data_IF_545065419520
#
_entry.id   IF_545065419520
#
_cell.length_a   1.000
_cell.length_b   1.000
_cell.length_c   1.000
_cell.angle_alpha   90.00
_cell.angle_beta   90.00
_cell.angle_gamma   90.00
#
_symmetry.space_group_name_H-M   'P 1'
#
loop_
_entity.id
_entity.type
_entity.pdbx_description
1 polymer ?
#
# COMPACT_ATOMS: atom_id res chain seq x y z
N UNK A 1 -0.96 30.43 -1.41
CA UNK A 1 -1.17 29.01 -0.65
C UNK A 1 -1.60 28.32 -1.94
N UNK A 2 -0.83 26.89 -2.10
CA UNK A 2 -1.46 26.12 -2.99
C UNK A 2 -2.26 25.78 -2.74
N UNK A 3 -3.43 25.80 -3.68
CA UNK A 3 -4.56 24.82 -3.34
C UNK A 3 -4.16 22.89 -2.94
N UNK A 4 -4.34 22.99 -1.70
CA UNK A 4 -4.47 21.22 -1.90
C UNK A 4 -4.89 19.81 -2.27
N UNK A 5 -3.48 19.09 -2.64
CA UNK A 5 -4.33 18.16 -3.68
C UNK A 5 -4.75 16.95 -2.95
N UNK A 6 -5.81 16.06 -3.89
CA UNK A 6 -6.45 15.38 -4.07
C UNK A 6 -5.15 14.08 -3.84
N UNK A 7 -5.31 13.09 -3.69
CA UNK A 7 -4.53 11.92 -3.91
C UNK A 7 -5.41 10.94 -4.62
N UNK A 8 -5.40 10.18 -5.72
CA UNK A 8 -5.15 8.55 -5.69
C UNK A 8 -4.76 7.37 -5.01
N UNK A 9 -5.41 6.79 -4.56
CA UNK A 9 -4.29 5.41 -4.02
C UNK A 9 -4.63 4.17 -4.72
N UNK A 10 -3.84 3.45 -5.52
CA UNK A 10 -4.20 2.22 -5.85
C UNK A 10 -3.52 1.15 -5.10
N UNK A 11 -4.12 0.14 -4.82
CA UNK A 11 -3.66 -0.71 -3.77
C UNK A 11 -4.00 -1.85 -4.85
N UNK A 12 -2.53 -2.78 -4.80
CA UNK A 12 -2.42 -4.13 -5.52
C UNK A 12 -2.11 -5.17 -4.31
N UNK A 13 -3.00 -6.10 -4.22
CA UNK A 13 -2.67 -7.24 -3.35
C UNK A 13 -2.36 -8.30 -4.09
N UNK A 14 -0.96 -8.60 -4.14
CA UNK A 14 -0.17 -9.50 -4.92
C UNK A 14 0.11 -11.23 -3.97
N UNK A 15 -0.19 -11.18 -2.86
CA UNK A 15 -0.23 -12.13 -2.10
C UNK A 15 -1.28 -12.27 -0.77
N UNK A 16 -2.41 -12.89 -1.09
CA UNK A 16 -3.28 -13.54 0.09
C UNK A 16 -3.37 -14.61 0.82
N UNK A 17 -2.92 -14.78 2.18
CA UNK A 17 -2.92 -15.96 3.06
C UNK A 17 -3.95 -16.28 3.90
N UNK A 18 -5.34 -16.59 3.59
CA UNK A 18 -6.02 -16.83 4.57
C UNK A 18 -5.72 -17.81 5.84
N UNK A 19 -4.60 -17.98 6.16
CA UNK A 19 -4.60 -18.92 7.50
C UNK A 19 -4.23 -17.99 8.50
N UNK A 20 -4.95 -18.07 9.80
CA UNK A 20 -4.77 -17.31 10.85
C UNK A 20 -3.29 -16.65 11.40
N UNK A 21 -2.62 -15.44 11.44
CA UNK A 21 -2.80 -14.26 10.91
C UNK A 21 -3.04 -14.22 9.66
N UNK A 22 -3.98 -13.18 8.97
CA UNK A 22 -3.77 -13.39 7.63
C UNK A 22 -3.11 -12.61 7.34
N UNK A 23 -2.56 -12.64 6.05
CA UNK A 23 -0.83 -12.26 5.76
C UNK A 23 -1.66 -11.47 4.11
N UNK A 24 -0.87 -10.24 3.93
CA UNK A 24 -1.57 -9.36 2.76
C UNK A 24 0.17 -8.68 2.47
N UNK A 25 0.33 -9.44 1.22
CA UNK A 25 1.67 -8.31 0.71
C UNK A 25 1.00 -7.71 -0.83
N UNK A 26 1.45 -6.72 -1.39
CA UNK A 26 1.31 -5.72 -2.14
C UNK A 26 1.84 -4.42 -2.35
N UNK A 27 1.44 -3.60 -2.96
CA UNK A 27 1.93 -2.44 -2.96
C UNK A 27 0.66 -1.24 -3.09
N UNK A 28 0.97 -0.06 -2.70
CA UNK A 28 0.44 1.26 -2.91
C UNK A 28 1.24 2.32 -3.80
N UNK A 29 -0.12 2.40 -4.89
CA UNK A 29 0.35 3.48 -6.35
C UNK A 29 0.02 4.36 -5.52
N UNK A 30 0.45 5.97 -5.04
CA UNK A 30 0.01 6.67 -4.73
C UNK A 30 0.08 7.82 -5.85
N UNK A 31 -1.11 8.50 -5.98
CA UNK A 31 -0.95 9.19 -7.63
C UNK A 31 -1.35 10.74 -6.77
N UNK A 32 -0.50 12.09 -6.80
CA UNK A 32 -1.17 13.43 -6.75
C UNK A 32 -1.73 13.62 -8.15
N UNK A 33 -3.11 14.15 -7.81
CA UNK A 33 -4.02 14.52 -9.00
C UNK A 33 -3.51 15.74 -9.52
N UNK A 34 -2.65 16.80 -8.89
CA UNK A 34 -2.20 17.82 -9.51
C UNK A 34 -1.37 18.44 -9.99
N UNK A 35 -0.33 17.70 -9.22
CA UNK A 35 1.49 17.91 -9.50
C UNK A 35 2.23 16.58 -10.11
N UNK A 36 1.55 15.28 -10.48
CA UNK A 36 2.10 14.83 -11.66
C UNK A 36 3.05 13.17 -10.44
N UNK A 37 3.21 13.92 -9.52
CA UNK A 37 4.18 12.77 -8.33
C UNK A 37 3.10 11.58 -8.12
N UNK A 38 4.16 10.31 -8.23
CA UNK A 38 3.65 9.13 -8.04
C UNK A 38 4.59 8.76 -7.22
N UNK A 39 4.43 7.58 -6.61
CA UNK A 39 4.88 7.34 -4.89
C UNK A 39 4.52 5.95 -5.11
N UNK A 40 5.28 5.00 -5.25
CA UNK A 40 5.13 3.47 -5.28
C UNK A 40 6.01 3.04 -3.33
N UNK A 41 5.00 2.54 -2.97
CA UNK A 41 5.15 1.84 -1.60
C UNK A 41 5.23 0.08 -1.24
N UNK A 42 5.79 -0.13 -1.28
CA UNK A 42 5.81 -1.84 -0.94
C UNK A 42 5.27 -2.07 0.96
N UNK A 43 4.28 -3.37 0.59
CA UNK A 43 3.16 -3.26 1.87
C UNK A 43 3.56 -4.56 2.72
N UNK A 44 3.46 -5.42 3.71
CA UNK A 44 3.52 -6.16 4.43
C UNK A 44 1.75 -5.70 5.49
N UNK A 45 0.99 -6.43 5.55
CA UNK A 45 0.43 -6.36 6.66
C UNK A 45 -0.52 -7.66 6.65
N UNK A 46 -0.54 -8.05 8.67
CA UNK A 46 -0.92 -9.02 8.75
C UNK A 46 -2.11 -8.56 9.87
N UNK A 47 -3.24 -9.58 9.38
CA UNK A 47 -4.82 -8.99 9.86
C UNK A 47 -4.97 -9.93 11.25
N UNK A 48 -5.14 -9.30 12.22
CA UNK A 48 -5.57 -10.77 13.59
C UNK A 48 -6.73 -10.53 13.91
N UNK A 49 -7.49 -10.95 14.63
CA UNK A 49 -8.91 -11.21 15.58
C UNK A 49 -10.11 -10.78 14.83
N UNK A 50 -10.26 -11.00 13.41
CA UNK A 50 -11.17 -11.20 12.61
C UNK A 50 -11.33 -12.33 11.48
N UNK A 51 -12.33 -12.86 11.28
CA UNK A 51 -12.75 -13.61 9.94
C UNK A 51 -12.84 -13.10 8.72
N UNK A 52 -13.59 -13.59 7.84
CA UNK A 52 -13.60 -13.13 6.52
C UNK A 52 -15.10 -12.61 6.38
N UNK A 53 -15.55 -13.39 7.59
CA UNK A 53 -17.34 -12.85 7.37
C UNK A 53 -17.06 -11.47 8.21
N UNK A 54 -16.11 -11.27 9.07
CA UNK A 54 -16.48 -10.03 9.68
C UNK A 54 -15.36 -9.10 9.02
N UNK A 55 -14.58 -9.10 8.36
CA UNK A 55 -14.20 -8.18 7.37
C UNK A 55 -14.78 -7.46 6.10
N UNK A 56 -15.91 -8.39 6.18
CA UNK A 56 -16.61 -8.00 5.53
C UNK A 56 -18.25 -6.96 6.31
N UNK A 57 -18.67 -7.47 7.19
CA UNK A 57 -19.57 -6.73 8.12
C UNK A 57 -19.13 -5.60 8.74
N UNK A 58 -17.91 -5.46 9.30
CA UNK A 58 -17.68 -4.54 9.97
C UNK A 58 -17.53 -3.40 9.22
N UNK A 59 -17.47 -2.47 10.00
CA UNK A 59 -17.36 -0.93 9.51
C UNK A 59 -15.32 -0.49 9.86
N UNK A 60 -14.63 -1.10 8.78
CA UNK A 60 -12.85 -0.85 8.88
C UNK A 60 -12.31 -1.13 10.44
N UNK A 61 -12.23 -2.11 10.81
CA UNK A 61 -11.68 -2.54 12.28
C UNK A 61 -9.86 -2.33 12.79
N UNK A 62 -9.94 -1.05 12.48
CA UNK A 62 -7.95 -0.08 12.58
C UNK A 62 -7.07 -1.20 13.20
N UNK A 63 -7.41 -1.81 13.99
CA UNK A 63 -6.43 -2.06 15.38
C UNK A 63 -6.94 -3.83 14.54
N UNK A 64 -6.69 -4.16 13.74
CA UNK A 64 -6.90 -5.60 13.52
C UNK A 64 -5.74 -5.52 12.10
N UNK A 65 -5.47 -4.39 11.40
CA UNK A 65 -4.87 -4.13 10.38
C UNK A 65 -2.90 -3.40 11.04
N UNK A 66 -2.62 -4.57 10.61
CA UNK A 66 -1.13 -4.29 11.28
C UNK A 66 0.36 -4.32 10.24
N UNK A 67 0.66 -3.28 9.31
CA UNK A 67 1.38 -3.06 8.44
C UNK A 67 3.21 -3.03 9.56
N UNK A 68 3.27 -4.10 9.33
CA UNK A 68 4.42 -5.11 9.76
C UNK A 68 5.87 -4.86 9.18
N UNK A 69 5.55 -4.24 7.70
CA UNK A 69 6.86 -3.88 6.86
C UNK A 69 6.28 -2.87 5.83
N UNK A 70 6.85 -1.67 5.47
CA UNK A 70 6.10 -0.37 4.80
C UNK A 70 7.31 -0.05 4.26
N UNK A 71 7.52 -0.16 2.92
CA UNK A 71 9.40 0.30 1.88
C UNK A 71 8.62 1.28 0.76
N UNK A 72 9.73 2.13 0.92
CA UNK A 72 10.26 2.14 -0.70
C UNK A 72 11.05 2.12 -1.73
N UNK A 73 11.33 2.28 -2.93
CA UNK A 73 12.59 1.54 -3.26
C UNK A 73 13.75 1.68 -2.40
N UNK A 74 14.04 2.78 -1.71
CA UNK A 74 15.59 2.34 -0.80
C UNK A 74 15.62 2.33 0.42
N UNK A 75 14.24 2.58 1.53
CA UNK A 75 14.00 2.42 2.53
C UNK A 75 13.11 1.73 3.06
N UNK A 76 13.00 1.03 4.54
CA UNK A 76 12.06 0.92 5.17
C UNK A 76 11.54 2.19 6.26
N UNK A 77 10.14 2.42 5.93
CA UNK A 77 9.53 3.49 6.19
C UNK A 77 8.98 3.24 7.67
N UNK A 78 9.26 3.88 8.73
CA UNK A 78 8.58 3.60 9.59
C UNK A 78 7.37 4.81 10.15
N UNK A 79 6.38 4.09 10.28
CA UNK A 79 5.15 5.26 10.68
C UNK A 79 4.60 5.10 11.84
N UNK A 80 5.15 4.26 12.92
CA UNK A 80 5.09 4.40 14.18
C UNK A 80 5.70 5.36 14.64
N UNK A 81 5.34 6.81 14.87
CA UNK A 81 6.05 8.16 14.98
C UNK A 81 5.15 8.45 16.32
N UNK A 82 5.45 9.10 17.13
CA UNK A 82 4.28 9.87 17.90
C UNK A 82 3.48 11.23 17.24
N UNK A 83 4.22 11.43 15.76
CA UNK A 83 3.22 12.31 15.27
C UNK A 83 2.05 12.07 14.82
N UNK A 84 0.84 13.18 15.11
CA UNK A 84 -0.50 12.86 14.66
C UNK A 84 -0.17 12.05 12.81
N UNK A 85 0.54 12.83 12.36
CA UNK A 85 0.50 13.22 11.29
C UNK A 85 0.96 12.02 10.00
N UNK A 86 2.11 11.05 11.26
CA UNK A 86 2.13 9.91 10.68
C UNK A 86 0.80 8.38 11.07
N UNK A 87 0.59 8.84 12.58
CA UNK A 87 -0.79 8.10 12.39
C UNK A 87 -1.74 8.34 11.77
N UNK A 88 -2.40 9.47 11.37
CA UNK A 88 -3.03 9.86 9.90
C UNK A 88 -2.70 9.40 9.03
N UNK A 89 -1.38 8.91 8.49
CA UNK A 89 -0.58 8.54 7.15
C UNK A 89 -0.95 6.91 7.20
N UNK A 90 -0.84 6.29 8.57
CA UNK A 90 -0.60 4.84 8.71
C UNK A 90 -2.66 4.44 8.51
N UNK A 91 -3.71 5.15 9.04
CA UNK A 91 -4.75 5.51 8.96
C UNK A 91 -5.57 4.92 7.04
N UNK A 92 -4.91 5.83 6.55
CA UNK A 92 -5.20 6.27 5.24
C UNK A 92 -4.96 4.60 4.78
N UNK A 93 -3.66 4.16 4.57
CA UNK A 93 -2.88 3.17 3.81
C UNK A 93 -3.60 2.17 4.68
N UNK A 94 -3.80 1.76 6.16
CA UNK A 94 -4.92 0.70 6.21
C UNK A 94 -5.96 0.38 5.90
N UNK A 95 -6.75 2.01 5.83
CA UNK A 95 -8.08 1.99 5.07
C UNK A 95 -8.12 1.35 3.82
N UNK A 96 -7.59 1.83 2.87
CA UNK A 96 -6.99 1.09 1.44
C UNK A 96 -6.43 0.32 1.45
N UNK A 97 -6.00 -1.00 2.28
CA UNK A 97 -6.31 -2.18 1.98
C UNK A 97 -7.57 -2.37 3.03
N UNK A 98 -8.15 -2.36 3.88
CA UNK A 98 -9.35 -3.15 4.19
C UNK A 98 -10.41 -2.76 2.68
N UNK A 99 -10.70 -1.46 2.59
CA UNK A 99 -12.06 -1.27 1.40
C UNK A 99 -11.01 -2.51 -0.10
N UNK A 100 -9.83 -2.68 -0.22
CA UNK A 100 -9.20 -4.00 -1.12
C UNK A 100 -10.05 -4.87 -1.05
N UNK A 101 -9.48 -5.56 0.43
CA UNK A 101 -9.77 -6.50 0.66
C UNK A 101 -11.54 -6.58 0.55
N UNK A 102 -12.07 -5.77 1.06
CA UNK A 102 -13.79 -5.68 1.04
C UNK A 102 -14.06 -6.01 -0.10
N UNK A 103 -14.19 -5.66 -1.02
CA UNK A 103 -13.81 -5.48 -2.88
C UNK A 103 -13.40 -7.19 -3.49
N UNK A 104 -12.05 -7.52 -2.47
CA UNK A 104 -11.50 -8.47 -3.20
C UNK A 104 -12.41 -9.79 -2.76
N UNK A 105 -13.18 -9.62 -1.30
CA UNK A 105 -14.04 -10.83 -0.72
C UNK A 105 -15.68 -10.47 -1.26
N UNK A 106 -15.90 -9.34 -2.00
CA UNK A 106 -17.24 -9.29 -2.52
C UNK A 106 -17.30 -9.82 -4.20
N UNK A 107 -16.33 -9.29 -4.59
CA UNK A 107 -15.97 -9.47 -6.02
C UNK A 107 -15.60 -11.33 -6.22
N UNK A 108 -15.13 -11.82 -5.45
CA UNK A 108 -14.34 -13.29 -5.05
C UNK A 108 -15.26 -13.69 -5.87
N UNK A 109 -16.39 -14.04 -5.69
CA UNK A 109 -17.07 -15.18 -6.73
C UNK A 109 -16.47 -15.24 -8.53
N UNK A 110 -15.81 -14.64 -9.08
CA UNK A 110 -15.26 -14.26 -10.13
C UNK A 110 -13.67 -14.41 -10.21
N UNK A 111 -13.05 -14.87 -8.93
CA UNK A 111 -11.23 -14.87 -9.09
C UNK A 111 -10.98 -15.52 -8.04
N UNK A 112 -11.16 -16.74 -8.05
CA UNK A 112 -10.46 -17.96 -7.41
C UNK A 112 -9.98 -18.49 -8.20
N UNK A 113 -8.27 -18.10 -8.51
CA UNK A 113 -7.43 -18.43 -9.22
C UNK A 113 -6.03 -18.31 -7.72
N UNK A 114 -6.36 -19.23 -7.30
CA UNK A 114 -5.18 -20.08 -6.26
C UNK A 114 -3.57 -19.63 -7.51
N UNK A 115 -2.68 -18.61 -7.43
CA UNK A 115 -1.18 -18.72 -7.52
C UNK A 115 -0.75 -19.84 -7.30
N UNK A 116 0.06 -20.74 -8.36
CA UNK A 116 0.94 -21.05 -8.17
C UNK A 116 1.86 -20.80 -8.76
N UNK A 117 3.32 -21.39 -8.04
CA UNK A 117 4.11 -21.18 -7.80
C UNK A 117 5.23 -20.59 -9.13
N UNK A 118 4.95 -21.29 -10.15
CA UNK A 118 5.10 -20.55 -11.41
C UNK A 118 4.27 -18.91 -11.88
N UNK A 119 3.39 -19.01 -11.67
CA UNK A 119 2.79 -17.45 -11.28
C UNK A 119 3.56 -16.84 -10.70
N UNK A 120 3.85 -16.97 -8.92
CA UNK A 120 4.64 -16.38 -7.98
C UNK A 120 5.91 -15.84 -9.16
N UNK A 121 6.35 -16.75 -9.71
CA UNK A 121 7.67 -16.26 -10.60
C UNK A 121 7.50 -15.29 -11.47
N UNK A 122 6.60 -15.33 -12.31
CA UNK A 122 6.42 -14.51 -13.76
C UNK A 122 5.86 -13.53 -12.49
N UNK A 123 5.35 -13.73 -11.90
CA UNK A 123 5.13 -12.19 -11.03
C UNK A 123 6.09 -11.35 -10.60
N UNK A 124 6.83 -12.36 -9.63
CA UNK A 124 8.25 -12.12 -9.51
C UNK A 124 9.59 -11.41 -10.69
N UNK A 125 8.94 -11.81 -11.77
CA UNK A 125 9.68 -11.34 -12.64
C UNK A 125 9.48 -10.22 -13.37
N UNK A 126 8.30 -10.14 -13.30
CA UNK A 126 7.30 -8.16 -13.39
C UNK A 126 6.79 -7.58 -12.57
N UNK A 127 7.06 -7.80 -11.42
CA UNK A 127 7.50 -6.55 -9.94
C UNK A 127 8.83 -6.39 -9.77
N UNK A 128 9.94 -7.07 -10.68
CA UNK A 128 11.88 -6.71 -10.88
C UNK A 128 11.67 -5.54 -11.25
N UNK A 129 11.19 -5.25 -12.68
CA UNK A 129 10.96 -3.59 -12.65
C UNK A 129 10.23 -2.32 -12.30
N UNK A 130 8.99 -3.33 -11.39
CA UNK A 130 8.30 -2.40 -11.10
C UNK A 130 9.14 -1.66 -9.72
N UNK A 131 10.03 -2.62 -9.07
CA UNK A 131 11.51 -1.98 -7.95
C UNK A 131 12.05 -1.34 -8.46
N UNK A 132 12.73 -1.50 -9.94
CA UNK A 132 13.77 -0.68 -10.57
C UNK A 132 13.31 0.56 -10.99
N UNK A 133 11.91 1.01 -12.04
CA UNK A 133 11.70 2.25 -12.77
C UNK A 133 10.29 2.54 -12.25
N UNK A 134 9.70 2.77 -11.01
CA UNK A 134 8.07 2.94 -10.56
C UNK A 134 7.45 3.21 -11.91
N UNK A 135 7.62 2.39 -13.03
CA UNK A 135 6.53 2.32 -14.31
C UNK A 135 5.71 0.89 -14.35
N UNK A 136 4.19 1.23 -14.06
CA UNK A 136 3.57 0.52 -14.73
C UNK A 136 2.92 -0.05 -15.88
N UNK A 137 2.96 -0.94 -16.15
CA UNK A 137 2.37 -1.01 -17.91
C UNK A 137 1.18 -1.61 -17.52
N UNK A 138 0.27 -0.87 -18.93
CA UNK A 138 -1.33 -1.37 -18.98
C UNK A 138 -1.12 -3.35 -19.32
N UNK A 139 -0.36 -4.01 -19.20
CA UNK A 139 -0.31 -5.65 -19.35
C UNK A 139 -0.46 -6.25 -17.82
N UNK A 140 -0.39 -4.54 -16.84
CA UNK A 140 -0.09 -5.87 -14.98
C UNK A 140 -1.96 -6.16 -14.46
N UNK A 141 -2.86 -6.28 -15.26
CA UNK A 141 -4.32 -6.67 -15.02
C UNK A 141 -4.37 -7.53 -14.36
N UNK A 142 -3.36 -8.75 -14.95
CA UNK A 142 -3.54 -10.00 -14.51
C UNK A 142 -2.53 -10.65 -13.41
N UNK A 143 -2.14 -9.70 -12.43
CA UNK A 143 -1.45 -9.92 -11.18
C UNK A 143 -1.51 -10.53 -9.89
N UNK A 144 -2.52 -9.96 -9.85
CA UNK A 144 -3.07 -9.69 -8.38
C UNK A 144 -4.38 -9.25 -8.23
N UNK A 145 -4.99 -8.70 -7.28
CA UNK A 145 -6.57 -7.62 -6.88
C UNK A 145 -6.12 -6.60 -6.57
N UNK A 146 -6.33 -5.79 -7.74
CA UNK A 146 -6.35 -4.11 -7.10
C UNK A 146 -7.60 -3.28 -7.21
N UNK A 147 -7.57 -2.48 -6.41
CA UNK A 147 -8.38 -1.81 -6.23
C UNK A 147 -7.49 -0.29 -5.93
N UNK A 148 -8.60 0.92 -7.19
CA UNK A 148 -8.17 2.61 -6.58
C UNK A 148 -9.24 2.97 -5.91
N UNK A 149 -9.12 3.82 -4.85
CA UNK A 149 -9.68 5.05 -4.73
C UNK A 149 -9.00 6.04 -4.68
N UNK A 150 -10.37 7.27 -4.31
CA UNK A 150 -9.89 8.68 -4.22
C UNK A 150 -9.89 9.12 -2.76
N UNK A 151 -8.82 9.71 -2.41
CA UNK A 151 -8.94 10.44 -0.55
C UNK A 151 -8.28 11.60 -1.18
N UNK A 152 -9.58 12.43 -0.16
CA UNK A 152 -9.90 13.94 -0.40
C UNK A 152 -9.42 13.68 0.84
N UNK A 153 -8.45 15.19 1.51
CA UNK A 153 -8.31 15.47 2.88
C UNK A 153 -8.91 17.04 2.87
N UNK A 154 -9.42 16.88 4.39
CA UNK A 154 -10.27 17.94 4.21
C UNK A 154 -10.14 18.85 5.26
N UNK A 155 -8.67 18.59 6.13
CA UNK A 155 -8.12 19.34 7.10
C UNK A 155 -7.00 18.89 7.35
N UNK A 156 -6.43 19.97 8.42
CA UNK A 156 -4.49 20.84 8.31
C UNK A 156 -4.13 18.86 8.14
N UNK A 157 -4.22 18.02 9.12
CA UNK A 157 -3.89 16.87 9.66
C UNK A 157 -4.06 16.02 8.61
N UNK A 158 -4.89 16.07 7.92
CA UNK A 158 -5.54 14.37 6.82
C UNK A 158 -4.41 15.11 5.75
N UNK A 159 -4.34 16.62 5.60
CA UNK A 159 -2.99 17.29 4.72
C UNK A 159 -2.23 16.67 4.95
N UNK A 160 -1.32 17.04 5.82
CA UNK A 160 0.10 16.73 6.45
C UNK A 160 0.56 15.29 6.05
N UNK A 161 -0.54 14.02 6.33
CA UNK A 161 -0.40 12.67 6.36
C UNK A 161 -0.08 12.14 4.94
N UNK A 162 -1.16 13.01 3.98
CA UNK A 162 -1.29 12.75 2.44
C UNK A 162 0.21 13.32 2.22
N UNK A 163 0.63 14.23 2.64
CA UNK A 163 2.02 15.05 2.27
C UNK A 163 3.14 14.36 1.96
N UNK A 164 3.49 13.18 3.84
CA UNK A 164 4.12 12.41 4.42
C UNK A 164 4.19 11.21 3.28
N UNK A 165 3.11 10.29 2.87
CA UNK A 165 3.03 9.50 2.31
C UNK A 165 3.05 9.79 0.83
N UNK A 166 3.08 11.53 0.18
CA UNK A 166 3.88 11.63 -0.82
C UNK A 166 5.60 11.92 -0.59
N UNK A 167 5.81 11.89 0.09
CA UNK A 167 7.29 12.33 0.44
C UNK A 167 8.62 11.17 0.14
N UNK A 168 9.04 12.02 -0.88
CA UNK A 168 10.47 10.45 -1.07
C UNK A 168 11.61 11.50 -0.31
N UNK A 169 12.39 10.15 0.92
CA UNK A 169 13.09 10.51 1.88
C UNK A 169 14.44 10.08 0.74
N UNK A 170 15.08 10.95 0.58
CA UNK A 170 16.93 10.54 -0.14
C UNK A 170 17.00 9.72 0.46
N UNK A 171 17.79 8.58 -0.36
CA UNK A 171 18.65 7.41 0.05
C UNK A 171 19.51 8.53 0.82
N UNK A 172 19.68 7.57 2.20
CA UNK A 172 21.04 7.42 3.21
C UNK A 172 22.05 6.95 2.07
N UNK A 173 22.86 7.34 1.72
CA UNK A 173 24.05 7.49 1.48
C UNK A 173 25.22 7.61 2.26
N UNK A 174 25.55 6.29 3.09
CA UNK A 174 26.93 6.19 4.08
C UNK A 174 28.16 7.03 3.44
N UNK A 175 28.08 7.90 4.01
CA UNK A 175 29.60 8.85 3.48
C UNK A 175 30.79 8.02 3.54
N UNK A 176 31.29 6.90 2.76
CA UNK A 176 32.16 5.74 2.34
C UNK A 176 33.41 6.58 2.29
N UNK A 177 33.30 8.09 2.41
CA UNK A 177 34.80 8.87 2.26
C UNK A 177 35.53 9.25 3.63
N UNK A 178 34.81 8.51 4.86
CA UNK A 178 35.23 8.52 5.72
C UNK A 178 36.14 7.36 5.95
N UNK A 179 36.54 6.64 4.92
CA UNK A 179 37.25 5.37 5.23
C UNK A 179 38.77 5.23 4.21
N UNK A 180 39.10 5.89 3.78
CA UNK A 180 40.51 6.40 3.36
C UNK A 180 41.43 7.56 4.03
#
# INVERSE_FOLDING_TARGET
MSPFTSINIETLILVAVWEKPFVFQGCFKLTDKNKHKQRLLFFRCECDGVDQVELLEQNFPIRHYHLTHLYDEFSHIQLQSTDDSAADALYILQYAIHTTLQEMLTNSKQHRTAIDEIALKLMSRRIEPLFHFASWSNEENELGFAVAMDFFPHNETTQKAVLLLLEEREPFFPDYRALH
#
